data_IF_263473214108
#
_entry.id   IF_263473214108
#
_cell.length_a   1.000
_cell.length_b   1.000
_cell.length_c   1.000
_cell.angle_alpha   90.00
_cell.angle_beta   90.00
_cell.angle_gamma   90.00
#
_symmetry.space_group_name_H-M   'P 1'
#
loop_
_entity.id
_entity.type
_entity.pdbx_description
1 polymer ?
#
# COMPACT_ATOMS: atom_id res chain seq x y z
N UNK A 1 1.87 48.33 -32.19
CA UNK A 1 0.47 47.92 -31.25
C UNK A 1 -0.15 47.26 -32.42
N UNK A 2 -0.44 46.30 -32.73
CA UNK A 2 -0.44 45.45 -31.13
C UNK A 2 0.21 43.73 -31.14
N UNK A 3 0.19 43.62 -30.17
CA UNK A 3 1.31 41.93 -29.30
C UNK A 3 0.21 41.32 -29.82
N UNK A 4 0.07 40.60 -30.80
CA UNK A 4 -0.63 39.15 -30.81
C UNK A 4 0.06 38.12 -29.81
N UNK A 5 -0.50 37.71 -28.92
CA UNK A 5 -0.24 37.21 -28.20
C UNK A 5 -1.21 35.76 -28.01
N UNK A 6 -1.14 34.90 -29.45
CA UNK A 6 -1.55 33.94 -29.62
C UNK A 6 -2.02 33.33 -28.38
N UNK A 7 -3.70 33.13 -28.17
CA UNK A 7 -4.71 32.29 -27.30
C UNK A 7 -3.80 30.87 -27.05
N UNK A 8 -2.81 30.62 -25.91
CA UNK A 8 -1.95 29.75 -25.53
C UNK A 8 -3.58 28.21 -25.76
N UNK A 9 -3.36 27.40 -26.76
CA UNK A 9 -4.73 26.52 -26.51
C UNK A 9 -4.08 25.42 -25.08
N UNK A 10 -5.11 26.18 -24.00
CA UNK A 10 -4.99 25.56 -23.03
C UNK A 10 -5.78 24.02 -23.36
N UNK A 11 -5.40 22.89 -23.16
CA UNK A 11 -5.77 21.87 -23.13
C UNK A 11 -6.75 21.76 -22.25
N UNK A 12 -8.05 21.27 -22.23
CA UNK A 12 -9.04 21.32 -20.85
C UNK A 12 -8.34 19.38 -20.85
N UNK A 13 -7.65 19.13 -19.87
CA UNK A 13 -7.28 18.15 -18.90
C UNK A 13 -8.89 17.77 -18.85
N UNK A 14 -9.34 16.33 -19.63
CA UNK A 14 -10.60 15.97 -18.73
C UNK A 14 -10.07 15.06 -17.42
N UNK A 15 -10.81 15.66 -16.30
CA UNK A 15 -10.78 15.26 -14.92
C UNK A 15 -11.81 13.72 -15.23
N UNK A 16 -11.10 12.81 -15.26
CA UNK A 16 -11.98 11.15 -14.98
C UNK A 16 -12.49 10.83 -13.03
N UNK A 17 -13.85 11.47 -13.10
CA UNK A 17 -14.46 10.70 -11.93
C UNK A 17 -14.14 9.66 -11.78
N UNK A 18 -13.84 8.93 -10.55
CA UNK A 18 -14.02 7.50 -10.05
C UNK A 18 -13.26 6.75 -10.79
N UNK A 19 -11.89 7.07 -11.53
CA UNK A 19 -11.01 6.51 -12.15
C UNK A 19 -10.80 4.84 -11.74
N UNK A 20 -10.83 3.82 -12.29
CA UNK A 20 -10.64 2.33 -12.02
C UNK A 20 -10.45 1.98 -13.68
N UNK A 21 -9.88 0.62 -13.54
CA UNK A 21 -9.59 -0.37 -14.80
C UNK A 21 -10.66 -1.33 -14.66
N UNK A 22 -11.09 -0.74 -16.29
CA UNK A 22 -12.34 -1.43 -16.32
C UNK A 22 -11.76 -3.09 -17.55
N UNK A 23 -12.70 -4.17 -17.00
CA UNK A 23 -12.17 -5.58 -17.77
C UNK A 23 -12.46 -5.62 -19.09
N UNK A 24 -13.31 -4.94 -19.57
CA UNK A 24 -14.15 -4.83 -20.68
C UNK A 24 -13.56 -4.16 -21.75
N UNK A 25 -13.07 -2.44 -21.14
CA UNK A 25 -12.63 -1.47 -22.42
C UNK A 25 -11.17 -2.06 -21.88
N UNK A 26 -10.47 -2.87 -21.20
CA UNK A 26 -9.07 -3.02 -20.67
C UNK A 26 -8.10 -1.63 -20.54
N UNK A 27 -9.00 -0.15 -20.16
CA UNK A 27 -8.47 0.36 -20.14
C UNK A 27 -8.63 1.33 -18.96
N UNK A 28 -8.22 2.23 -18.50
CA UNK A 28 -8.42 2.95 -17.24
C UNK A 28 -9.60 3.68 -17.79
N UNK A 29 -11.43 4.05 -17.37
CA UNK A 29 -11.98 4.78 -17.63
C UNK A 29 -12.90 5.60 -16.27
N UNK A 30 -13.65 6.81 -16.48
CA UNK A 30 -14.91 6.97 -15.43
C UNK A 30 -15.52 5.94 -15.25
N UNK A 31 -16.25 5.75 -13.62
CA UNK A 31 -17.24 4.41 -14.16
C UNK A 31 -17.81 5.85 -12.32
N UNK A 32 -19.49 5.40 -12.97
CA UNK A 32 -20.50 5.86 -12.05
C UNK A 32 -21.04 4.60 -10.43
N UNK A 33 -20.90 5.19 -9.40
CA UNK A 33 -20.97 4.07 -8.29
C UNK A 33 -22.80 4.08 -8.46
N UNK A 34 -22.62 2.76 -8.24
CA UNK A 34 -24.73 2.45 -8.48
C UNK A 34 -24.33 2.37 -6.83
N UNK A 35 -23.71 1.63 -5.58
CA UNK A 35 -23.66 1.21 -4.49
C UNK A 35 -22.49 1.11 -3.83
N UNK A 36 -22.55 1.54 -2.31
CA UNK A 36 -21.53 1.25 -1.48
C UNK A 36 -21.63 0.97 -0.11
N UNK A 37 -21.18 -0.30 0.25
CA UNK A 37 -21.20 -1.31 1.48
C UNK A 37 -20.15 -1.15 2.12
N UNK A 38 -20.06 -0.72 3.50
CA UNK A 38 -19.24 -1.28 4.15
C UNK A 38 -18.90 -2.55 4.43
N UNK A 39 -17.63 -3.05 4.87
CA UNK A 39 -17.14 -3.97 4.92
C UNK A 39 -15.92 -4.34 5.34
N UNK A 40 -15.66 -4.88 6.66
CA UNK A 40 -14.57 -5.07 7.35
C UNK A 40 -14.31 -3.50 7.42
N UNK A 41 -12.94 -3.23 7.70
CA UNK A 41 -12.42 -2.02 7.08
C UNK A 41 -12.23 -1.07 5.76
N UNK A 42 -12.70 -1.66 5.26
CA UNK A 42 -13.00 -0.84 3.80
C UNK A 42 -14.53 -1.14 3.24
N UNK A 43 -14.57 -0.95 2.19
CA UNK A 43 -15.66 -0.67 1.13
C UNK A 43 -16.01 -1.24 -0.29
N UNK A 44 -17.28 -2.20 -0.41
CA UNK A 44 -17.57 -3.33 -1.71
C UNK A 44 -18.30 -1.70 -2.49
N UNK A 45 -18.20 -1.38 -3.36
CA UNK A 45 -18.14 -0.88 -4.36
C UNK A 45 -19.06 -2.06 -5.50
N UNK A 46 -20.46 -0.95 -5.93
CA UNK A 46 -21.05 -1.21 -7.66
C UNK A 46 -20.78 -0.07 -7.85
N UNK A 47 -19.68 -0.54 -9.20
CA UNK A 47 -19.46 0.50 -10.20
C UNK A 47 -20.31 0.14 -11.55
N UNK A 48 -20.14 0.84 -12.74
CA UNK A 48 -20.90 0.90 -13.88
C UNK A 48 -19.74 1.97 -14.65
N UNK A 49 -19.01 1.36 -16.41
CA UNK A 49 -18.31 1.81 -16.49
C UNK A 49 -19.11 2.85 -17.09
N UNK A 50 -18.39 4.43 -17.54
CA UNK A 50 -19.11 5.04 -18.36
C UNK A 50 -18.93 4.97 -20.18
N UNK A 51 -18.09 4.23 -20.54
CA UNK A 51 -17.26 3.91 -22.02
C UNK A 51 -18.63 2.61 -22.22
N UNK A 52 -18.55 1.07 -21.46
CA UNK A 52 -19.26 0.22 -22.40
C UNK A 52 -20.26 -0.20 -20.98
N UNK A 53 -20.40 0.49 -19.95
CA UNK A 53 -21.96 0.00 -19.37
C UNK A 53 -21.57 -1.14 -18.63
N UNK A 54 -20.42 -1.91 -18.71
CA UNK A 54 -19.91 -3.15 -17.51
C UNK A 54 -20.29 -2.47 -16.50
N UNK A 55 -20.83 -3.55 -15.57
CA UNK A 55 -21.25 -3.48 -14.02
C UNK A 55 -20.29 -4.56 -13.86
N UNK A 56 -19.40 -4.27 -12.60
CA UNK A 56 -18.78 -4.96 -11.76
C UNK A 56 -18.67 -4.44 -9.68
N UNK A 57 -17.87 -5.62 -9.23
CA UNK A 57 -17.81 -4.87 -7.49
C UNK A 57 -16.28 -4.45 -7.99
N UNK A 58 -16.23 -3.73 -7.25
CA UNK A 58 -14.45 -3.13 -6.80
C UNK A 58 -14.60 -3.15 -5.27
N UNK A 59 -13.82 -4.00 -4.72
CA UNK A 59 -13.77 -3.88 -3.19
C UNK A 59 -12.37 -2.87 -2.80
N UNK A 60 -12.50 -1.92 -1.97
CA UNK A 60 -11.33 -0.82 -1.52
C UNK A 60 -11.36 -1.10 0.19
N UNK A 61 -10.52 -1.79 0.30
CA UNK A 61 -9.89 -1.79 1.47
C UNK A 61 -8.67 -1.88 2.10
N UNK A 62 -7.74 -1.19 2.82
CA UNK A 62 -6.46 -1.43 3.23
C UNK A 62 -6.42 -2.64 3.42
N UNK A 63 -4.72 -3.11 3.83
CA UNK A 63 -3.91 -4.07 4.11
C UNK A 63 -4.58 -4.59 5.01
N UNK A 64 -4.29 -5.99 5.36
CA UNK A 64 -4.61 -6.25 6.72
C UNK A 64 -3.33 -6.01 7.50
N UNK A 65 -3.60 -5.31 8.95
CA UNK A 65 -2.59 -5.12 10.01
C UNK A 65 -2.10 -6.34 10.63
N UNK A 66 -0.61 -7.38 10.52
CA UNK A 66 -0.47 -8.11 11.20
C UNK A 66 0.95 -8.01 12.39
N UNK A 67 0.71 -8.78 12.85
CA UNK A 67 1.77 -8.59 14.51
C UNK A 67 2.96 -9.50 14.35
N UNK A 68 4.10 -8.75 14.09
CA UNK A 68 5.45 -9.06 14.28
C UNK A 68 6.44 -9.46 14.83
N UNK A 69 6.98 -9.88 15.64
CA UNK A 69 7.64 -10.07 16.85
C UNK A 69 9.24 -9.42 16.28
N UNK A 70 10.03 -8.54 16.95
CA UNK A 70 11.03 -7.96 17.00
C UNK A 70 12.16 -7.69 18.12
N UNK A 71 12.84 -8.52 17.88
CA UNK A 71 13.86 -8.69 18.67
C UNK A 71 14.90 -7.38 18.63
N UNK A 72 14.62 -6.25 19.58
CA UNK A 72 15.94 -5.16 19.72
C UNK A 72 16.38 -5.59 20.83
N UNK A 73 17.76 -4.86 20.12
CA UNK A 73 19.50 -5.25 21.05
C UNK A 73 20.30 -3.99 20.67
N UNK A 74 20.38 -3.32 22.19
CA UNK A 74 21.21 -2.50 22.63
C UNK A 74 22.55 -2.63 23.14
N UNK A 75 23.56 -3.02 22.96
CA UNK A 75 24.95 -3.97 23.69
C UNK A 75 24.59 -4.55 24.32
N UNK A 76 24.66 -4.98 25.75
CA UNK A 76 24.36 -5.97 26.16
C UNK A 76 22.62 -6.42 26.77
N UNK A 77 22.00 -5.16 26.51
CA UNK A 77 20.28 -5.40 27.14
C UNK A 77 19.48 -5.89 25.55
N UNK A 78 18.47 -6.97 25.72
CA UNK A 78 17.40 -7.16 24.37
C UNK A 78 16.55 -7.55 24.81
N UNK A 79 14.88 -6.77 24.21
CA UNK A 79 14.04 -7.04 24.54
C UNK A 79 13.53 -7.48 22.75
N UNK A 80 12.26 -7.88 23.22
CA UNK A 80 10.92 -8.55 22.21
C UNK A 80 9.98 -8.08 22.37
N UNK A 81 9.59 -7.06 21.16
CA UNK A 81 8.01 -5.95 21.25
C UNK A 81 7.37 -6.82 19.70
N UNK A 82 6.19 -6.93 20.22
CA UNK A 82 5.30 -7.07 18.96
C UNK A 82 4.80 -5.71 17.71
N UNK A 83 5.16 -5.61 16.69
CA UNK A 83 4.66 -4.94 16.12
C UNK A 83 3.85 -4.62 15.02
N UNK A 84 2.81 -3.90 15.15
CA UNK A 84 1.56 -4.08 14.14
C UNK A 84 2.28 -3.29 13.14
N UNK A 85 1.83 -4.43 12.03
CA UNK A 85 2.47 -3.57 10.46
C UNK A 85 1.42 -4.02 9.55
N UNK A 86 1.42 -3.02 8.36
CA UNK A 86 0.68 -3.58 7.16
C UNK A 86 1.21 -4.88 6.76
N UNK A 87 0.83 -6.28 6.01
CA UNK A 87 0.45 -7.25 5.58
C UNK A 87 1.52 -6.98 4.56
N UNK A 88 1.60 -6.17 3.21
CA UNK A 88 2.30 -5.58 2.47
C UNK A 88 3.90 -4.85 3.01
N UNK A 89 4.16 -4.11 4.10
CA UNK A 89 5.09 -3.48 4.77
C UNK A 89 6.44 -4.56 3.89
N UNK A 90 7.10 -3.91 3.33
CA UNK A 90 8.79 -4.33 3.32
C UNK A 90 9.83 -4.30 3.84
N UNK A 91 10.49 -5.67 4.14
CA UNK A 91 11.16 -5.38 5.08
C UNK A 91 12.80 -5.57 4.76
N UNK A 92 13.93 -4.92 4.76
CA UNK A 92 15.21 -4.64 4.14
C UNK A 92 15.97 -5.21 5.02
N UNK A 93 17.45 -6.02 4.73
CA UNK A 93 18.28 -5.65 6.13
C UNK A 93 19.35 -4.96 5.52
N UNK A 94 20.15 -4.12 6.56
CA UNK A 94 20.34 -2.42 6.52
C UNK A 94 19.03 -1.30 7.14
N UNK A 95 18.01 -1.48 6.72
CA UNK A 95 16.75 -0.43 6.73
C UNK A 95 16.79 -0.45 8.30
N UNK A 96 16.32 1.04 8.47
CA UNK A 96 16.44 1.78 9.85
C UNK A 96 15.04 2.22 9.92
N UNK A 97 14.83 1.50 11.45
CA UNK A 97 13.38 2.12 11.61
C UNK A 97 12.88 2.75 13.25
N UNK A 98 12.14 3.56 13.15
CA UNK A 98 12.27 4.58 14.37
C UNK A 98 11.21 3.65 16.13
N UNK A 99 12.08 3.40 16.83
CA UNK A 99 11.16 2.69 18.20
C UNK A 99 11.53 2.74 19.23
N UNK A 100 10.53 3.32 20.37
CA UNK A 100 11.25 3.56 21.56
C UNK A 100 11.56 4.69 21.97
N UNK A 101 11.61 5.66 21.13
CA UNK A 101 13.17 6.99 20.81
C UNK A 101 14.12 6.55 20.50
N UNK A 102 14.47 5.65 20.19
CA UNK A 102 15.49 5.28 19.20
C UNK A 102 15.66 4.75 17.92
N UNK A 103 16.63 4.59 17.03
CA UNK A 103 16.68 4.39 15.47
C UNK A 103 17.29 2.91 15.77
N UNK A 104 16.51 1.96 15.44
CA UNK A 104 17.11 0.31 15.19
C UNK A 104 17.50 0.21 13.63
N UNK A 105 18.74 -0.60 13.36
CA UNK A 105 18.77 -1.11 12.19
C UNK A 105 18.52 -2.72 12.05
N UNK A 106 17.58 -3.31 10.83
CA UNK A 106 17.41 -4.39 10.52
C UNK A 106 18.58 -5.15 10.39
N UNK A 107 19.12 -6.62 10.96
CA UNK A 107 20.34 -6.95 10.89
C UNK A 107 20.10 -8.17 10.61
N UNK A 108 18.74 -8.68 10.91
CA UNK A 108 18.45 -9.97 10.51
C UNK A 108 16.51 -10.53 10.15
N UNK A 109 16.20 -10.45 8.83
CA UNK A 109 14.70 -10.73 8.51
C UNK A 109 14.92 -12.52 8.41
N UNK A 110 14.09 -13.13 9.64
CA UNK A 110 13.32 -14.81 10.10
C UNK A 110 12.38 -14.91 8.76
N UNK A 111 12.13 -15.69 8.42
CA UNK A 111 11.42 -16.77 7.79
C UNK A 111 10.92 -18.19 7.62
N UNK A 112 10.21 -18.76 7.61
CA UNK A 112 9.75 -19.95 7.83
C UNK A 112 9.97 -20.84 8.82
N UNK A 113 10.62 -21.59 9.15
CA UNK A 113 11.39 -22.07 9.71
C UNK A 113 12.90 -21.77 9.94
N UNK A 114 13.09 -19.92 10.45
CA UNK A 114 14.45 -19.76 10.91
C UNK A 114 15.59 -19.45 9.84
N UNK A 115 14.86 -19.31 8.78
CA UNK A 115 15.37 -19.21 7.20
C UNK A 115 15.84 -17.81 7.09
N UNK A 116 16.84 -16.98 7.04
CA UNK A 116 17.32 -15.71 6.91
C UNK A 116 17.09 -15.34 5.51
N UNK A 117 16.92 -14.08 5.61
CA UNK A 117 16.74 -13.38 3.83
C UNK A 117 17.26 -12.12 4.41
N UNK A 118 17.46 -11.25 3.20
CA UNK A 118 17.81 -10.20 3.23
C UNK A 118 16.75 -9.27 2.54
N UNK A 119 15.44 -9.79 1.88
CA UNK A 119 14.23 -8.71 1.88
C UNK A 119 13.24 -9.66 2.41
N UNK A 120 11.90 -9.56 2.73
CA UNK A 120 11.00 -10.01 2.69
C UNK A 120 9.85 -8.91 2.88
N UNK A 121 8.48 -9.71 2.60
CA UNK A 121 7.35 -8.57 3.13
C UNK A 121 6.49 -9.22 4.05
N UNK A 122 5.81 -8.51 5.28
CA UNK A 122 5.45 -8.88 6.07
C UNK A 122 4.47 -10.22 6.41
N UNK A 123 3.84 -10.38 5.81
CA UNK A 123 3.39 -11.59 5.45
C UNK A 123 4.25 -12.77 5.42
N UNK A 124 5.36 -12.69 4.77
CA UNK A 124 6.66 -14.03 4.82
C UNK A 124 7.09 -14.32 6.09
N UNK A 125 7.49 -12.60 7.19
CA UNK A 125 7.85 -12.84 7.98
C UNK A 125 7.76 -13.57 9.67
N UNK A 126 8.60 -14.18 9.87
CA UNK A 126 8.41 -15.07 11.22
C UNK A 126 9.00 -14.13 12.48
N UNK A 127 9.47 -13.38 12.25
CA UNK A 127 10.74 -11.88 13.31
C UNK A 127 11.74 -11.47 12.56
N UNK A 128 11.81 -10.15 13.43
CA UNK A 128 13.12 -9.75 12.73
C UNK A 128 13.67 -9.42 13.99
N UNK A 129 15.41 -9.18 13.64
CA UNK A 129 16.37 -8.67 14.69
C UNK A 129 16.94 -7.84 14.28
N UNK A 130 16.90 -6.76 14.84
CA UNK A 130 17.54 -5.19 15.06
C UNK A 130 18.57 -4.78 15.84
N UNK A 131 19.37 -3.80 15.98
CA UNK A 131 20.65 -3.42 16.79
C UNK A 131 20.92 -1.92 16.32
#
# INVERSE_FOLDING_TARGET
>A
MEDDWGEEDYEVEEVLENATHCEECDELTGHEILKQRAKGKGFDYLVKCEQCSYIHNLDIRPPALISIPFTLTDGPESETINLEVDEDEEFIVEDVFDQSEMLWRINQILVGEGRKVKYATAIDVKGINAI
#
